data_IF_776827499410
#
_entry.id   IF_776827499410
#
_cell.length_a   1.000
_cell.length_b   1.000
_cell.length_c   1.000
_cell.angle_alpha   90.00
_cell.angle_beta   90.00
_cell.angle_gamma   90.00
#
_symmetry.space_group_name_H-M   'P 1'
#
loop_
_entity.id
_entity.type
_entity.pdbx_description
1 polymer ?
#
# COMPACT_ATOMS: atom_id res chain seq x y z
N UNK A 1 -53.87 -56.28 53.35
CA UNK A 1 -53.04 -56.45 52.04
C UNK A 1 -52.96 -55.09 51.55
N UNK A 2 -51.94 -54.22 51.63
CA UNK A 2 -51.87 -52.83 51.76
C UNK A 2 -51.07 -53.17 49.97
N UNK A 3 -51.57 -52.44 49.17
CA UNK A 3 -50.67 -52.16 47.98
C UNK A 3 -50.41 -50.79 47.87
N UNK A 4 -49.16 -50.79 48.02
CA UNK A 4 -48.23 -49.77 47.70
C UNK A 4 -47.90 -49.22 46.13
N UNK A 5 -48.55 -47.80 45.99
CA UNK A 5 -47.86 -47.52 44.20
C UNK A 5 -46.78 -46.53 44.51
N UNK A 6 -45.57 -47.27 43.48
CA UNK A 6 -44.76 -46.53 43.51
C UNK A 6 -44.80 -45.56 42.12
N UNK A 7 -44.76 -44.06 42.07
CA UNK A 7 -44.59 -43.60 41.42
C UNK A 7 -43.16 -42.97 40.54
N UNK A 8 -42.14 -43.18 39.54
CA UNK A 8 -41.68 -43.34 38.84
C UNK A 8 -41.81 -41.46 38.18
N UNK A 9 -41.34 -41.04 38.97
CA UNK A 9 -40.91 -39.33 38.80
C UNK A 9 -40.02 -39.56 37.47
N UNK A 10 -39.94 -39.30 36.26
CA UNK A 10 -39.31 -39.13 35.42
C UNK A 10 -39.20 -37.72 35.34
N UNK A 11 -37.88 -37.21 35.32
CA UNK A 11 -37.18 -35.79 35.13
C UNK A 11 -36.78 -35.69 33.88
N UNK A 12 -37.19 -35.34 32.98
CA UNK A 12 -37.22 -34.86 31.25
C UNK A 12 -36.33 -33.21 31.67
N UNK A 13 -35.07 -33.78 31.60
CA UNK A 13 -33.80 -32.59 31.15
C UNK A 13 -33.98 -32.02 30.05
N UNK A 14 -34.81 -31.30 30.24
CA UNK A 14 -34.18 -30.29 28.58
C UNK A 14 -33.34 -29.63 28.57
N UNK A 15 -32.27 -30.19 28.20
CA UNK A 15 -30.98 -29.62 27.61
C UNK A 15 -31.42 -28.22 26.78
N UNK A 16 -30.99 -27.39 27.09
CA UNK A 16 -30.82 -26.03 26.65
C UNK A 16 -29.61 -25.94 25.78
N UNK A 17 -29.24 -26.59 24.67
CA UNK A 17 -28.51 -26.33 23.49
C UNK A 17 -28.18 -24.79 23.80
N UNK A 18 -27.22 -24.16 24.15
CA UNK A 18 -26.60 -23.44 23.86
C UNK A 18 -25.80 -22.79 22.81
N UNK A 19 -26.41 -22.40 22.03
CA UNK A 19 -25.60 -22.23 20.51
C UNK A 19 -24.23 -21.86 20.46
N UNK A 20 -23.32 -22.23 20.69
CA UNK A 20 -21.48 -21.93 20.96
C UNK A 20 -21.35 -20.99 19.68
N UNK A 21 -21.75 -19.38 20.53
CA UNK A 21 -21.13 -18.54 19.24
C UNK A 21 -19.83 -18.57 19.38
N UNK A 22 -19.73 -18.68 18.16
CA UNK A 22 -18.21 -19.09 17.31
C UNK A 22 -17.79 -17.94 17.50
N UNK A 23 -16.20 -17.80 18.41
CA UNK A 23 -15.75 -17.20 18.25
C UNK A 23 -14.66 -16.31 17.60
N UNK A 24 -14.73 -15.13 17.11
CA UNK A 24 -13.13 -15.35 16.17
C UNK A 24 -11.87 -15.34 16.80
N UNK A 25 -11.14 -15.94 16.52
CA UNK A 25 -9.67 -16.33 16.93
C UNK A 25 -9.09 -15.36 16.94
N UNK A 26 -8.42 -14.65 17.55
CA UNK A 26 -7.36 -13.55 17.92
C UNK A 26 -5.92 -14.35 18.27
N UNK A 27 -5.33 -14.70 17.35
CA UNK A 27 -3.90 -15.83 17.60
C UNK A 27 -2.43 -14.05 18.39
N UNK A 28 -2.75 -13.10 17.82
CA UNK A 28 -1.40 -11.72 17.77
C UNK A 28 -2.69 -10.54 17.72
N UNK A 29 -2.24 -9.51 18.34
CA UNK A 29 -1.94 -9.38 20.01
C UNK A 29 -2.64 -9.95 20.76
N UNK A 30 -2.25 -10.45 21.84
CA UNK A 30 -3.21 -10.91 23.45
C UNK A 30 -3.51 -10.00 23.77
N UNK A 31 -4.73 -10.09 24.58
CA UNK A 31 -5.14 -8.85 25.38
C UNK A 31 -4.37 -8.82 26.60
N UNK A 32 -3.84 -7.61 27.35
CA UNK A 32 -2.83 -7.14 27.56
C UNK A 32 -1.73 -7.18 26.96
N UNK A 33 -1.22 -7.72 26.31
CA UNK A 33 0.10 -7.21 25.14
C UNK A 33 0.65 -6.43 25.37
N UNK A 34 2.18 -6.25 25.96
CA UNK A 34 2.88 -4.89 25.51
C UNK A 34 3.71 -5.53 23.82
N UNK A 35 3.44 -4.60 23.08
CA UNK A 35 3.78 -4.58 21.40
C UNK A 35 4.31 -3.69 20.96
N UNK A 36 5.48 -3.78 20.38
CA UNK A 36 6.17 -2.51 19.46
C UNK A 36 4.93 -2.07 18.20
N UNK A 37 5.30 -1.15 17.74
CA UNK A 37 5.06 -0.42 16.42
C UNK A 37 5.70 -0.48 15.20
N UNK A 38 5.21 -0.81 14.16
CA UNK A 38 4.12 -1.74 14.11
C UNK A 38 3.47 -3.19 14.92
N UNK A 39 2.65 -3.74 14.88
CA UNK A 39 2.60 -4.93 15.50
C UNK A 39 1.44 -5.98 15.01
N UNK A 40 1.82 -7.20 14.73
CA UNK A 40 1.26 -8.64 14.04
C UNK A 40 -0.19 -8.33 14.49
N UNK A 41 -1.02 -8.17 13.53
CA UNK A 41 -2.51 -8.67 14.21
C UNK A 41 -2.88 -10.22 13.27
N UNK A 42 -2.94 -11.20 14.29
CA UNK A 42 -3.55 -12.43 13.39
C UNK A 42 -4.54 -12.96 13.65
N UNK A 43 -5.70 -13.05 12.96
CA UNK A 43 -7.03 -13.36 12.95
C UNK A 43 -7.29 -14.19 12.31
N UNK A 44 -8.69 -15.37 12.50
CA UNK A 44 -8.94 -16.09 11.46
C UNK A 44 -10.75 -15.80 12.25
N UNK A 45 -11.32 -15.52 11.45
CA UNK A 45 -12.66 -15.18 11.86
C UNK A 45 -13.76 -16.53 12.09
N UNK A 46 -13.99 -16.67 13.41
CA UNK A 46 -15.07 -17.31 13.40
C UNK A 46 -16.43 -17.26 13.02
N UNK A 47 -17.30 -17.56 13.04
CA UNK A 47 -19.22 -17.42 12.54
C UNK A 47 -19.43 -16.53 13.10
N UNK A 48 -19.57 -15.10 12.79
CA UNK A 48 -20.22 -13.91 13.61
C UNK A 48 -21.85 -13.69 13.55
N UNK A 49 -22.32 -15.21 13.43
CA UNK A 49 -23.93 -15.82 13.18
C UNK A 49 -24.05 -16.98 12.38
N UNK A 50 -25.24 -17.12 12.15
CA UNK A 50 -25.87 -18.74 10.77
C UNK A 50 -25.15 -18.02 9.60
N UNK A 51 -24.60 -16.63 9.08
CA UNK A 51 -24.84 -15.97 8.10
C UNK A 51 -22.90 -16.43 7.61
N UNK A 52 -22.74 -16.67 6.72
CA UNK A 52 -21.42 -16.81 6.01
C UNK A 52 -20.76 -14.99 6.39
N UNK A 53 -19.26 -15.77 6.71
CA UNK A 53 -18.35 -14.27 6.84
C UNK A 53 -17.76 -13.64 5.22
N UNK A 54 -18.47 -12.57 5.67
CA UNK A 54 -18.35 -11.44 3.81
C UNK A 54 -16.70 -10.53 3.99
N UNK A 55 -16.47 -10.36 5.23
CA UNK A 55 -15.47 -9.24 5.38
C UNK A 55 -14.85 -9.64 6.90
N UNK A 56 -13.49 -9.18 6.95
CA UNK A 56 -13.24 -9.01 8.46
C UNK A 56 -12.14 -7.57 8.39
N UNK A 57 -12.00 -7.21 9.72
CA UNK A 57 -11.35 -5.82 9.66
C UNK A 57 -11.26 -5.02 11.21
N UNK A 58 -10.42 -3.82 11.63
CA UNK A 58 -10.05 -3.40 12.69
C UNK A 58 -10.06 -2.32 12.68
N UNK A 59 -10.81 -1.44 13.59
CA UNK A 59 -10.06 -0.02 14.32
C UNK A 59 -9.26 -0.12 15.54
N UNK A 60 -9.07 1.05 15.91
CA UNK A 60 -8.09 1.36 17.19
C UNK A 60 -9.22 2.86 17.68
N UNK A 61 -9.29 2.12 18.97
CA UNK A 61 -10.04 3.28 20.08
C UNK A 61 -11.43 3.49 19.22
N UNK A 62 -11.10 4.98 19.39
CA UNK A 62 -12.69 6.24 18.91
C UNK A 62 -12.36 6.25 17.98
N UNK A 63 -11.90 5.63 16.75
CA UNK A 63 -11.82 5.97 15.13
C UNK A 63 -12.42 5.50 14.53
N UNK A 64 -13.58 6.18 13.87
CA UNK A 64 -14.37 6.52 12.92
C UNK A 64 -13.98 5.50 12.07
N UNK A 65 -12.51 5.25 11.81
CA UNK A 65 -12.14 4.56 10.45
C UNK A 65 -12.17 3.35 10.62
N UNK A 66 -12.72 2.28 9.85
CA UNK A 66 -12.18 0.86 9.95
C UNK A 66 -11.52 0.18 9.07
N UNK A 67 -10.36 -0.41 8.64
CA UNK A 67 -9.60 -1.08 7.81
C UNK A 67 -10.59 -2.34 7.45
N UNK A 68 -10.54 -2.81 6.32
CA UNK A 68 -11.85 -4.01 6.44
C UNK A 68 -11.78 -4.51 4.83
N UNK A 69 -11.07 -6.23 4.61
CA UNK A 69 -11.03 -6.37 3.37
C UNK A 69 -11.77 -7.79 3.43
N UNK A 70 -12.83 -8.00 2.23
CA UNK A 70 -13.56 -9.03 1.94
C UNK A 70 -12.62 -10.45 2.05
N UNK A 71 -12.19 -10.75 3.04
CA UNK A 71 -11.70 -11.86 3.40
C UNK A 71 -12.07 -12.59 4.75
N UNK A 72 -11.57 -13.65 4.87
CA UNK A 72 -11.82 -14.57 6.75
C UNK A 72 -11.02 -14.74 7.77
N UNK A 73 -9.88 -13.64 7.33
CA UNK A 73 -8.33 -13.74 8.05
C UNK A 73 -7.66 -12.28 7.95
N UNK A 74 -7.09 -11.88 8.94
CA UNK A 74 -6.03 -10.90 9.04
C UNK A 74 -4.77 -11.83 9.15
N UNK A 75 -3.36 -11.62 8.77
CA UNK A 75 -2.61 -11.69 9.03
C UNK A 75 -1.03 -10.42 8.16
N UNK A 76 -0.89 -9.55 9.30
CA UNK A 76 -0.52 -8.08 9.06
C UNK A 76 -0.57 -6.99 9.84
N UNK A 77 0.56 -6.40 9.89
CA UNK A 77 0.98 -5.27 10.55
C UNK A 77 0.00 -4.26 10.92
N UNK A 78 -0.44 -4.02 11.91
CA UNK A 78 -1.08 -2.86 12.38
C UNK A 78 -0.22 -1.89 13.56
N UNK A 79 -0.13 -0.53 12.66
CA UNK A 79 0.59 0.77 13.42
C UNK A 79 -0.39 1.32 14.29
N UNK A 80 -0.29 1.66 15.49
CA UNK A 80 -0.55 2.89 16.47
C UNK A 80 0.50 3.20 17.08
N UNK A 81 -0.01 4.31 17.80
CA UNK A 81 0.75 5.47 18.62
C UNK A 81 1.56 4.50 20.04
N UNK A 82 2.74 5.02 20.35
CA UNK A 82 3.01 4.68 22.22
C UNK A 82 1.34 4.88 23.34
N UNK A 83 1.41 3.40 23.71
CA UNK A 83 0.40 4.06 25.09
C UNK A 83 -0.80 2.49 25.18
N UNK A 84 -1.56 2.56 25.63
CA UNK A 84 -2.77 1.73 25.91
C UNK A 84 -3.73 2.16 24.06
N UNK A 85 -4.51 1.02 23.90
CA UNK A 85 -4.92 1.33 23.02
C UNK A 85 -6.30 0.08 22.99
N UNK A 86 -7.25 0.53 22.37
CA UNK A 86 -8.49 -0.77 22.15
C UNK A 86 -8.89 -1.43 20.71
N UNK A 87 -7.66 -2.37 20.53
CA UNK A 87 -7.75 -2.72 19.15
C UNK A 87 -9.28 -3.40 18.71
N UNK A 88 -10.26 -2.87 18.36
CA UNK A 88 -12.01 -3.41 18.05
C UNK A 88 -11.51 -4.29 16.44
N UNK A 89 -11.39 -5.19 16.64
CA UNK A 89 -11.73 -6.36 15.59
C UNK A 89 -12.61 -7.35 15.31
N UNK A 90 -13.00 -6.80 13.71
CA UNK A 90 -14.41 -6.47 13.42
C UNK A 90 -14.90 -7.95 12.22
N UNK A 91 -15.61 -8.49 12.30
CA UNK A 91 -16.10 -9.55 11.30
C UNK A 91 -18.04 -9.53 10.80
N UNK A 92 -18.12 -9.10 9.90
CA UNK A 92 -19.00 -8.84 8.92
C UNK A 92 -19.76 -10.31 8.21
N UNK A 93 -20.44 -10.25 8.57
CA UNK A 93 -21.81 -11.09 7.64
C UNK A 93 -22.68 -11.30 6.47
N UNK A 94 -23.22 -11.88 5.83
CA UNK A 94 -24.32 -11.64 4.51
C UNK A 94 -25.69 -11.30 4.97
N UNK A 95 -25.81 -11.36 5.89
CA UNK A 95 -26.97 -10.63 6.84
C UNK A 95 -26.87 -8.49 6.78
N UNK A 96 -25.45 -8.36 6.81
CA UNK A 96 -25.65 -6.91 7.55
C UNK A 96 -24.75 -7.09 9.10
N UNK A 97 -24.67 -8.40 9.72
CA UNK A 97 -24.19 -7.91 11.12
C UNK A 97 -22.56 -8.20 11.20
N UNK A 98 -22.70 -7.18 12.12
CA UNK A 98 -21.18 -7.44 12.59
C UNK A 98 -21.13 -7.70 14.20
N UNK A 99 -19.84 -8.24 13.84
CA UNK A 99 -19.19 -9.02 15.84
C UNK A 99 -17.74 -8.39 16.02
N UNK A 100 -17.70 -7.79 17.37
CA UNK A 100 -16.63 -7.23 17.33
C UNK A 100 -16.26 -7.62 18.52
N UNK A 101 -14.58 -7.93 18.50
CA UNK A 101 -13.83 -8.60 19.58
C UNK A 101 -13.05 -7.45 19.94
N UNK A 102 -12.70 -6.95 21.36
CA UNK A 102 -11.95 -6.21 21.84
C UNK A 102 -10.81 -6.17 22.47
N UNK A 103 -9.69 -6.40 22.24
CA UNK A 103 -8.30 -6.73 22.49
C UNK A 103 -7.29 -5.33 23.02
N UNK A 104 -7.35 -5.23 24.03
CA UNK A 104 -6.69 -4.65 24.98
C UNK A 104 -4.90 -4.64 24.46
N UNK A 105 -4.44 -3.28 24.41
CA UNK A 105 -2.85 -3.67 23.61
C UNK A 105 -2.05 -2.52 24.58
N UNK A 106 -0.70 -2.72 24.65
CA UNK A 106 -0.11 -1.38 25.63
C UNK A 106 1.21 -1.55 24.40
N UNK A 107 1.23 -0.58 23.40
CA UNK A 107 1.88 0.04 22.73
C UNK A 107 3.35 0.60 23.27
N UNK A 108 4.62 -0.32 23.15
CA UNK A 108 5.82 0.26 23.55
C UNK A 108 5.86 1.55 23.64
N UNK A 109 6.33 2.54 23.53
CA UNK A 109 7.45 3.72 23.45
C UNK A 109 8.36 3.27 23.02
N UNK A 110 8.91 3.36 21.66
CA UNK A 110 10.07 3.21 20.80
C UNK A 110 10.91 3.76 21.82
N UNK A 111 11.72 3.25 21.90
CA UNK A 111 13.15 3.77 22.92
C UNK A 111 13.23 5.11 21.77
N UNK A 112 13.49 6.16 22.41
CA UNK A 112 13.57 7.43 21.68
C UNK A 112 15.28 7.52 21.61
N UNK A 113 15.42 7.37 19.97
CA UNK A 113 16.37 6.72 19.82
C UNK A 113 16.85 9.25 19.89
N UNK A 114 17.72 9.29 20.23
CA UNK A 114 18.21 10.75 20.42
C UNK A 114 18.49 11.30 18.99
N UNK A 115 17.11 11.20 17.91
CA UNK A 115 18.53 11.39 16.51
C UNK A 115 18.57 12.81 16.75
N UNK A 116 20.06 13.43 16.65
CA UNK A 116 20.66 14.10 16.02
C UNK A 116 19.81 14.45 14.43
N UNK A 117 19.25 15.72 14.29
CA UNK A 117 18.91 15.85 13.10
C UNK A 117 19.65 16.13 11.87
N UNK A 118 19.88 14.76 11.11
CA UNK A 118 20.76 14.67 10.22
C UNK A 118 20.11 13.56 9.59
N UNK A 119 19.54 13.60 8.29
CA UNK A 119 19.49 12.75 7.16
C UNK A 119 19.00 11.10 7.40
N UNK A 120 17.65 10.85 7.87
CA UNK A 120 17.16 9.59 7.84
C UNK A 120 17.36 8.53 6.66
N UNK A 121 17.30 9.12 5.46
CA UNK A 121 17.67 8.12 4.52
C UNK A 121 18.92 7.37 4.47
N UNK A 122 20.28 7.85 4.70
CA UNK A 122 21.42 7.17 4.64
C UNK A 122 21.84 6.10 5.51
N UNK A 123 20.93 5.46 6.44
CA UNK A 123 20.94 4.25 7.70
C UNK A 123 20.10 3.38 6.84
N UNK A 124 19.36 3.34 5.52
CA UNK A 124 18.34 2.27 5.55
C UNK A 124 19.18 1.77 4.05
N UNK A 125 20.12 2.47 3.53
CA UNK A 125 20.98 2.14 2.55
C UNK A 125 22.00 1.30 2.42
N UNK A 126 22.41 0.00 2.27
CA UNK A 126 23.87 -0.03 2.92
C UNK A 126 24.99 0.22 1.62
N UNK A 127 25.82 0.27 2.76
CA UNK A 127 27.28 1.02 2.38
C UNK A 127 27.87 0.09 0.33
N UNK A 128 27.25 -0.90 0.41
CA UNK A 128 27.56 -2.00 -0.78
C UNK A 128 26.32 -2.15 -1.80
N UNK A 129 25.15 -0.97 -1.60
CA UNK A 129 24.02 -1.14 -2.60
C UNK A 129 24.67 -0.65 -4.03
N UNK A 130 24.27 -1.45 -4.94
CA UNK A 130 24.52 -0.60 -6.46
C UNK A 130 23.43 0.34 -6.47
N UNK A 131 23.79 1.92 -6.86
CA UNK A 131 23.29 3.42 -7.10
C UNK A 131 22.89 3.22 -9.03
N UNK A 132 21.95 3.41 -9.13
CA UNK A 132 21.94 4.06 -10.44
C UNK A 132 21.05 5.06 -10.28
N UNK A 133 21.78 6.24 -11.14
CA UNK A 133 21.52 8.00 -10.82
C UNK A 133 21.36 8.48 -12.61
N UNK A 134 20.43 9.59 -12.55
CA UNK A 134 20.07 10.11 -13.59
C UNK A 134 19.75 9.72 -14.51
N UNK A 135 18.14 8.56 -13.89
CA UNK A 135 17.52 7.85 -14.61
C UNK A 135 17.02 8.80 -15.40
N UNK A 136 16.54 9.79 -14.98
CA UNK A 136 15.40 11.33 -15.90
C UNK A 136 15.98 11.00 -17.12
N UNK A 137 17.33 11.15 -17.34
CA UNK A 137 18.47 11.72 -18.43
C UNK A 137 18.23 10.60 -19.45
N UNK A 138 17.78 9.57 -18.90
CA UNK A 138 18.04 8.29 -19.90
C UNK A 138 17.36 8.86 -21.45
N UNK A 139 17.59 7.86 -22.71
CA UNK A 139 17.33 8.25 -23.82
C UNK A 139 16.41 6.95 -24.35
N UNK A 140 16.53 6.34 -23.93
CA UNK A 140 15.32 5.49 -23.94
C UNK A 140 13.35 5.08 -23.02
N UNK A 141 13.42 6.27 -22.62
CA UNK A 141 11.80 7.04 -22.16
C UNK A 141 10.67 6.28 -23.30
N UNK A 142 10.09 5.84 -23.08
CA UNK A 142 8.62 5.66 -23.94
C UNK A 142 7.65 6.54 -23.00
N UNK A 143 6.45 6.38 -24.07
CA UNK A 143 5.41 6.90 -23.76
C UNK A 143 3.56 6.71 -24.01
N UNK A 144 3.09 6.47 -23.07
CA UNK A 144 1.64 5.65 -23.52
C UNK A 144 0.72 5.96 -22.56
N UNK A 145 -0.47 6.07 -23.13
CA UNK A 145 -1.85 6.34 -22.85
C UNK A 145 -2.49 5.17 -21.87
N UNK A 146 -2.31 5.46 -20.89
CA UNK A 146 -2.95 4.30 -19.62
C UNK A 146 -4.34 3.80 -19.96
N UNK A 147 -4.18 2.73 -20.76
CA UNK A 147 -5.82 2.21 -20.73
C UNK A 147 -6.92 1.70 -19.54
N UNK A 148 -6.05 1.38 -18.52
CA UNK A 148 -6.65 1.77 -17.61
C UNK A 148 -7.88 2.54 -16.69
N UNK A 149 -7.39 3.81 -17.25
CA UNK A 149 -8.35 4.99 -17.06
C UNK A 149 -9.79 4.88 -17.72
N UNK A 150 -10.84 5.67 -17.63
CA UNK A 150 -11.54 6.39 -18.31
C UNK A 150 -11.66 6.53 -19.47
N UNK A 151 -10.88 7.72 -19.76
CA UNK A 151 -10.68 8.84 -20.48
C UNK A 151 -10.03 8.61 -21.77
N UNK A 152 -9.02 9.20 -22.32
CA UNK A 152 -8.07 9.31 -22.91
C UNK A 152 -6.83 10.68 -22.67
N UNK A 153 -5.66 10.22 -23.01
CA UNK A 153 -4.26 11.24 -22.84
C UNK A 153 -3.79 11.42 -23.84
N UNK A 154 -2.78 12.08 -24.04
CA UNK A 154 -1.50 12.18 -24.84
C UNK A 154 -0.10 12.97 -23.89
N UNK A 155 0.67 12.73 -23.91
CA UNK A 155 2.02 13.02 -23.42
C UNK A 155 2.83 13.76 -24.46
N UNK A 156 3.89 14.37 -24.09
CA UNK A 156 5.26 14.28 -24.86
C UNK A 156 6.24 14.60 -23.30
N UNK A 157 7.31 14.35 -24.03
CA UNK A 157 8.76 14.38 -22.91
C UNK A 157 9.68 15.16 -23.57
N UNK A 158 10.35 16.15 -22.97
CA UNK A 158 12.15 16.47 -23.29
C UNK A 158 12.91 16.64 -21.99
N UNK A 159 13.94 16.83 -22.16
CA UNK A 159 15.35 16.90 -21.31
C UNK A 159 15.62 18.79 -21.28
N UNK A 160 15.14 18.81 -20.26
CA UNK A 160 15.51 20.85 -19.88
C UNK A 160 16.34 21.20 -18.73
N UNK A 161 16.92 22.15 -18.65
CA UNK A 161 17.86 23.01 -17.92
C UNK A 161 16.97 23.90 -16.86
N UNK A 162 15.75 23.86 -17.21
CA UNK A 162 14.83 25.10 -16.68
C UNK A 162 13.52 24.36 -16.17
N UNK A 163 12.74 24.42 -15.21
CA UNK A 163 13.29 24.30 -14.03
C UNK A 163 14.30 22.57 -13.72
N UNK A 164 15.42 23.36 -13.03
CA UNK A 164 15.98 21.49 -13.04
C UNK A 164 17.00 21.91 -11.54
N UNK A 165 17.44 20.86 -10.98
CA UNK A 165 18.25 20.79 -9.98
C UNK A 165 19.52 20.66 -10.57
N UNK A 166 19.87 19.25 -11.49
CA UNK A 166 21.14 19.21 -11.72
C UNK A 166 21.28 19.92 -12.98
N UNK A 167 20.26 20.52 -13.88
CA UNK A 167 20.77 21.12 -15.36
C UNK A 167 20.24 20.16 -16.35
N UNK A 168 19.36 18.95 -15.82
CA UNK A 168 19.07 17.95 -16.53
C UNK A 168 17.44 17.29 -16.17
N UNK A 169 16.83 18.10 -15.87
CA UNK A 169 15.27 17.83 -15.42
C UNK A 169 14.78 16.85 -17.07
N UNK A 170 13.79 16.05 -16.91
CA UNK A 170 12.83 15.24 -17.44
C UNK A 170 11.39 15.96 -17.36
N UNK A 171 10.79 17.16 -18.39
CA UNK A 171 9.69 17.28 -18.49
C UNK A 171 8.86 16.59 -19.25
N UNK A 172 7.51 16.35 -18.55
CA UNK A 172 6.48 15.24 -19.16
C UNK A 172 5.19 16.48 -18.94
N UNK A 173 5.09 16.90 -20.18
CA UNK A 173 3.62 18.02 -20.65
C UNK A 173 2.69 16.85 -21.35
N UNK A 174 1.16 16.92 -20.67
CA UNK A 174 0.82 15.57 -19.97
C UNK A 174 -1.11 16.72 -21.07
N UNK A 175 -2.03 16.54 -21.88
CA UNK A 175 -3.23 16.51 -22.00
C UNK A 175 -4.07 15.13 -21.56
N UNK A 176 -5.04 15.67 -20.34
CA UNK A 176 -5.90 14.88 -19.78
C UNK A 176 -7.35 15.07 -20.76
N UNK A 177 -8.48 13.39 -21.09
CA UNK A 177 -9.44 14.61 -21.24
C UNK A 177 -10.33 13.15 -20.47
N UNK A 178 -11.35 13.37 -19.92
CA UNK A 178 -12.68 12.39 -19.77
C UNK A 178 -11.69 11.46 -18.00
N UNK A 179 -10.79 12.09 -17.19
CA UNK A 179 -10.16 11.11 -16.27
C UNK A 179 -9.45 10.34 -16.85
N UNK A 180 -8.37 10.70 -17.90
CA UNK A 180 -7.43 10.14 -18.33
C UNK A 180 -6.00 10.46 -17.96
N UNK A 181 -5.01 8.81 -18.23
CA UNK A 181 -3.99 8.62 -17.64
C UNK A 181 -2.89 8.53 -18.73
N UNK A 182 -1.67 9.48 -18.44
CA UNK A 182 -0.49 9.27 -19.34
C UNK A 182 0.61 8.35 -18.69
N UNK A 183 1.13 7.29 -18.73
CA UNK A 183 2.45 6.48 -18.00
C UNK A 183 3.55 7.04 -19.25
N UNK A 184 4.93 7.02 -18.40
CA UNK A 184 6.14 7.11 -18.74
C UNK A 184 6.72 5.90 -18.21
N UNK A 185 7.49 5.14 -19.35
CA UNK A 185 8.41 4.06 -18.54
C UNK A 185 9.68 4.46 -19.19
N UNK A 186 10.87 3.75 -18.50
CA UNK A 186 12.14 3.41 -18.83
C UNK A 186 12.86 2.14 -18.02
N UNK A 187 12.99 1.24 -19.08
CA UNK A 187 14.28 0.57 -18.66
C UNK A 187 15.60 1.14 -18.20
N UNK A 188 16.13 1.05 -17.16
CA UNK A 188 17.03 1.21 -16.31
C UNK A 188 18.48 0.38 -16.19
N UNK A 189 18.15 -0.79 -15.84
CA UNK A 189 18.44 -1.54 -15.42
C UNK A 189 18.36 -3.54 -15.39
N UNK A 190 18.77 -4.64 -16.04
CA UNK A 190 18.80 -5.38 -16.34
C UNK A 190 19.03 -6.91 -15.27
N UNK A 191 19.18 -6.32 -13.72
CA UNK A 191 19.64 -7.03 -12.79
C UNK A 191 17.88 -7.36 -12.63
N UNK A 192 18.10 -9.23 -12.19
CA UNK A 192 17.03 -9.64 -11.49
C UNK A 192 16.82 -10.81 -10.29
N UNK A 193 18.41 -9.86 -9.66
CA UNK A 193 18.28 -10.83 -8.37
C UNK A 193 18.46 -9.86 -6.92
N UNK A 194 18.41 -8.41 -7.23
CA UNK A 194 18.20 -7.60 -6.22
C UNK A 194 17.17 -7.92 -5.40
N UNK A 195 17.22 -8.10 -3.87
CA UNK A 195 15.55 -8.12 -3.59
C UNK A 195 14.76 -6.27 -2.77
N UNK A 196 15.81 -5.62 -2.57
CA UNK A 196 15.35 -4.45 -1.60
C UNK A 196 15.64 -3.24 -2.52
N UNK A 197 14.91 -2.13 -2.75
CA UNK A 197 14.96 -1.06 -3.89
C UNK A 197 14.75 0.38 -2.94
N UNK A 198 15.55 1.14 -3.01
CA UNK A 198 15.43 2.41 -2.46
C UNK A 198 15.04 3.47 -3.75
N UNK A 199 14.15 3.54 -3.90
CA UNK A 199 13.68 5.03 -4.99
C UNK A 199 13.48 6.39 -4.65
N UNK A 200 14.53 7.67 -5.41
CA UNK A 200 14.50 8.15 -4.84
C UNK A 200 14.56 9.79 -6.14
N UNK A 201 13.60 10.52 -6.05
CA UNK A 201 13.70 11.53 -7.02
C UNK A 201 12.65 12.94 -6.54
N UNK A 202 12.93 13.58 -7.41
CA UNK A 202 12.80 15.32 -6.97
C UNK A 202 11.20 15.10 -8.10
N UNK A 203 10.09 15.86 -7.31
CA UNK A 203 9.05 16.26 -8.71
C UNK A 203 8.71 17.75 -8.80
N UNK A 204 8.77 18.38 -9.75
CA UNK A 204 8.23 20.10 -9.89
C UNK A 204 6.68 19.82 -10.65
N UNK A 205 5.95 20.47 -10.00
CA UNK A 205 4.23 20.73 -10.61
C UNK A 205 4.38 22.05 -11.22
N UNK A 206 4.34 22.05 -12.75
CA UNK A 206 4.63 23.39 -12.82
C UNK A 206 2.96 24.14 -13.03
N UNK A 207 2.62 25.51 -12.64
CA UNK A 207 1.37 25.69 -12.69
C UNK A 207 0.60 25.85 -11.35
N UNK A 208 0.07 24.42 -11.45
CA UNK A 208 -1.11 23.83 -10.98
C UNK A 208 -0.85 22.52 -10.37
N UNK A 209 -1.60 21.83 -9.42
CA UNK A 209 -1.43 20.63 -9.34
C UNK A 209 -3.10 20.02 -9.21
N UNK A 210 -3.88 21.48 -9.31
CA UNK A 210 -5.30 20.99 -8.83
C UNK A 210 -6.37 19.94 -10.24
N UNK A 211 -4.87 19.76 -11.38
CA UNK A 211 -5.71 18.92 -12.79
C UNK A 211 -5.38 17.65 -12.26
N UNK A 212 -4.54 17.09 -11.58
CA UNK A 212 -3.95 16.14 -11.34
C UNK A 212 -4.67 14.86 -9.96
N UNK A 213 -5.58 13.78 -10.62
CA UNK A 213 -5.75 12.77 -9.53
C UNK A 213 -4.89 12.11 -9.20
N UNK A 214 -3.83 11.51 -9.42
CA UNK A 214 -2.51 11.22 -8.80
C UNK A 214 -1.46 11.55 -9.29
N UNK A 215 -0.01 10.78 -8.73
CA UNK A 215 0.77 10.95 -9.40
C UNK A 215 1.53 9.22 -8.95
N UNK A 216 1.64 8.68 -9.69
CA UNK A 216 2.14 7.09 -9.79
C UNK A 216 3.48 6.89 -10.02
N UNK A 217 4.56 6.27 -9.17
CA UNK A 217 6.41 5.89 -8.86
C UNK A 217 6.31 4.53 -8.80
N UNK A 218 5.95 3.80 -10.26
CA UNK A 218 6.49 1.99 -9.73
C UNK A 218 7.66 1.93 -9.70
N UNK A 219 8.36 1.07 -9.55
CA UNK A 219 9.20 0.27 -9.93
C UNK A 219 8.86 -1.69 -10.35
N UNK A 220 9.26 -1.92 -11.46
CA UNK A 220 9.16 -3.16 -11.47
C UNK A 220 10.42 -4.01 -11.58
N UNK A 221 10.65 -5.11 -11.47
CA UNK A 221 12.00 -5.89 -11.91
C UNK A 221 11.14 -7.62 -12.08
N UNK A 222 11.53 -8.31 -13.81
CA UNK A 222 11.71 -9.24 -13.58
C UNK A 222 12.73 -10.38 -12.98
N UNK A 223 12.44 -11.27 -12.06
CA UNK A 223 12.75 -12.17 -10.92
C UNK A 223 13.00 -13.21 -12.05
N UNK A 224 14.46 -14.06 -11.50
CA UNK A 224 15.03 -15.28 -12.40
C UNK A 224 14.34 -16.65 -12.65
N UNK A 225 12.80 -16.53 -11.73
CA UNK A 225 11.38 -17.09 -12.65
C UNK A 225 11.13 -16.95 -13.70
N UNK A 226 10.97 -15.93 -14.02
CA UNK A 226 9.96 -15.05 -15.47
C UNK A 226 9.20 -14.32 -14.59
N UNK A 227 8.47 -14.40 -13.50
CA UNK A 227 8.13 -13.69 -13.14
C UNK A 227 8.09 -12.02 -12.96
N UNK A 228 7.56 -11.01 -13.45
CA UNK A 228 7.46 -9.66 -12.87
C UNK A 228 6.98 -9.39 -11.95
N UNK A 229 7.68 -8.18 -10.87
CA UNK A 229 7.20 -8.05 -9.54
C UNK A 229 7.08 -6.71 -9.85
N UNK A 230 5.77 -6.20 -9.81
CA UNK A 230 5.09 -4.16 -9.98
C UNK A 230 5.42 -3.96 -8.33
N UNK A 231 6.03 -2.83 -7.84
CA UNK A 231 5.81 -2.44 -6.86
C UNK A 231 5.27 -1.22 -7.19
N UNK A 232 3.96 -0.75 -7.49
CA UNK A 232 3.32 -0.07 -7.91
C UNK A 232 2.53 0.99 -6.71
N UNK A 233 3.12 2.34 -6.90
CA UNK A 233 2.76 3.17 -6.10
C UNK A 233 2.34 4.52 -6.06
N UNK A 234 0.93 4.85 -5.87
CA UNK A 234 0.92 6.45 -5.69
C UNK A 234 0.61 7.42 -5.31
N UNK A 235 0.40 8.90 -4.97
CA UNK A 235 0.03 9.85 -4.63
C UNK A 235 -1.28 9.87 -4.96
N UNK A 236 -2.29 9.40 -4.24
CA UNK A 236 -3.67 9.65 -4.55
C UNK A 236 -4.51 10.83 -4.17
N UNK A 237 -4.88 11.75 -4.49
CA UNK A 237 -5.75 13.13 -4.21
C UNK A 237 -7.67 13.17 -4.27
N UNK A 238 -7.73 11.48 -4.72
CA UNK A 238 -9.30 11.74 -4.70
C UNK A 238 -9.43 11.07 -3.19
N UNK A 239 -8.83 10.25 -2.91
CA UNK A 239 -8.71 9.14 -1.72
C UNK A 239 -7.73 9.96 -0.32
N UNK A 240 -6.80 10.94 -0.82
CA UNK A 240 -6.07 11.76 0.23
C UNK A 240 -4.79 10.72 0.61
N UNK A 241 -4.51 9.46 -0.16
CA UNK A 241 -3.39 8.79 0.64
C UNK A 241 -2.36 8.24 -0.44
N UNK A 242 -1.33 7.77 0.28
CA UNK A 242 -0.58 7.21 -0.24
C UNK A 242 -1.47 5.65 -0.64
N UNK A 243 -1.54 5.50 -1.86
CA UNK A 243 -1.94 3.90 -2.43
C UNK A 243 -0.86 2.83 -2.69
N UNK A 244 -1.18 1.70 -3.12
CA UNK A 244 -0.51 0.52 -3.35
C UNK A 244 -0.78 -0.42 -4.10
N UNK A 245 -0.02 -1.03 -4.85
CA UNK A 245 -0.75 -1.94 -6.18
C UNK A 245 -0.74 -3.61 -5.59
N UNK A 246 -1.87 -4.46 -6.04
CA UNK A 246 -1.66 -6.00 -5.86
C UNK A 246 -2.02 -6.70 -6.55
N UNK A 247 -1.58 -7.87 -6.77
CA UNK A 247 -2.40 -8.91 -7.66
C UNK A 247 -3.21 -9.99 -7.10
N UNK A 248 -4.67 -9.61 -6.78
CA UNK A 248 -5.65 -9.96 -6.12
C UNK A 248 -6.24 -11.34 -7.17
N UNK A 249 -5.06 -11.73 -8.29
CA UNK A 249 -5.54 -12.70 -9.00
C UNK A 249 -4.65 -14.58 -8.97
N UNK A 250 -3.53 -14.43 -9.79
CA UNK A 250 -2.63 -15.35 -10.13
C UNK A 250 -1.66 -14.34 -11.05
N UNK A 251 -0.11 -14.77 -11.41
CA UNK A 251 0.63 -14.48 -12.12
C UNK A 251 0.14 -14.56 -13.54
N UNK A 252 -0.80 -15.43 -14.25
CA UNK A 252 -1.05 -15.70 -15.21
C UNK A 252 -2.47 -15.22 -15.57
N UNK A 253 -3.37 -15.10 -14.51
CA UNK A 253 -4.59 -14.44 -14.54
C UNK A 253 -4.93 -13.07 -13.72
N UNK A 254 -3.93 -12.40 -13.51
CA UNK A 254 -3.86 -11.14 -13.09
C UNK A 254 -4.95 -10.50 -12.96
N UNK A 255 -5.34 -10.03 -10.92
CA UNK A 255 -6.28 -9.01 -10.58
C UNK A 255 -5.66 -7.34 -10.35
N UNK A 256 -5.45 -6.62 -11.00
CA UNK A 256 -4.41 -5.92 -10.80
C UNK A 256 -5.54 -5.00 -9.81
N UNK A 257 -5.40 -4.44 -8.88
CA UNK A 257 -6.00 -4.03 -7.30
C UNK A 257 -5.04 -3.03 -6.87
N UNK A 258 -5.86 -1.83 -6.51
CA UNK A 258 -5.44 -0.26 -6.19
C UNK A 258 -5.95 -0.62 -4.52
N UNK A 259 -4.85 -0.57 -3.82
CA UNK A 259 -5.52 -0.59 -1.98
C UNK A 259 -4.66 1.27 -1.31
N UNK A 260 -5.50 1.59 -0.50
CA UNK A 260 -5.43 2.67 0.19
C UNK A 260 -4.53 2.48 1.45
N UNK A 261 -3.12 3.12 1.74
CA UNK A 261 -2.69 2.91 2.95
C UNK A 261 -2.94 4.32 3.86
N UNK A 262 -2.80 3.92 5.21
CA UNK A 262 -3.09 5.08 5.95
C UNK A 262 -2.44 6.17 6.03
N UNK A 263 -1.23 6.35 5.02
CA UNK A 263 -0.63 7.23 5.06
C UNK A 263 -0.94 8.61 3.99
N UNK A 264 -1.36 9.68 4.48
CA UNK A 264 -1.93 10.39 3.82
C UNK A 264 -0.91 11.37 2.88
N UNK A 265 -1.47 11.04 1.72
CA UNK A 265 -1.24 11.70 0.34
C UNK A 265 -2.20 12.67 -0.22
N UNK A 266 -2.02 13.66 -0.97
CA UNK A 266 -2.61 14.45 -1.80
C UNK A 266 -1.82 15.41 -2.73
N UNK A 267 -1.87 14.60 -3.91
CA UNK A 267 -0.92 15.84 -4.89
C UNK A 267 -1.32 17.14 -4.92
N UNK A 268 -2.54 17.50 -4.96
CA UNK A 268 -3.30 18.81 -5.01
C UNK A 268 -2.88 20.01 -4.17
N UNK A 269 -2.56 18.87 -2.76
CA UNK A 269 -1.78 19.68 -1.76
C UNK A 269 -0.01 20.23 -1.46
N UNK A 270 0.28 19.83 -2.73
CA UNK A 270 2.11 19.91 -3.18
C UNK A 270 2.34 21.59 -3.74
N UNK A 271 3.07 22.36 -2.89
CA UNK A 271 3.21 23.33 -3.70
C UNK A 271 3.52 23.28 -4.91
N UNK A 272 2.81 24.20 -6.09
CA UNK A 272 2.96 24.23 -7.36
C UNK A 272 4.33 25.15 -7.39
N UNK A 273 5.12 24.77 -8.20
CA UNK A 273 6.22 25.72 -8.59
C UNK A 273 7.24 25.69 -8.01
N UNK A 274 7.59 24.65 -6.87
CA UNK A 274 8.20 24.39 -6.54
C UNK A 274 9.11 22.88 -6.27
N UNK A 275 10.51 22.15 -5.69
CA UNK A 275 10.16 20.87 -6.13
C UNK A 275 10.30 20.11 -4.60
N UNK A 276 9.84 19.32 -4.75
CA UNK A 276 9.56 17.73 -3.76
C UNK A 276 10.14 17.03 -3.87
N UNK A 277 10.97 16.15 -2.90
CA UNK A 277 11.64 15.33 -2.66
C UNK A 277 10.53 13.84 -2.18
N UNK A 278 10.54 12.79 -2.97
CA UNK A 278 9.37 11.30 -3.08
C UNK A 278 10.68 10.34 -2.80
N UNK A 279 11.07 9.97 -1.66
CA UNK A 279 12.01 8.60 -1.14
C UNK A 279 10.69 7.50 -1.18
N UNK A 280 10.85 6.02 -1.73
CA UNK A 280 10.04 4.99 -1.49
C UNK A 280 11.09 4.07 -1.09
N UNK A 281 11.10 2.87 0.29
CA UNK A 281 11.47 1.67 0.14
C UNK A 281 10.69 0.81 0.00
N UNK A 282 11.37 -0.03 -0.75
CA UNK A 282 10.53 -1.33 -1.29
C UNK A 282 11.16 -2.34 -0.92
N UNK A 283 10.50 -3.19 -0.74
CA UNK A 283 11.33 -5.00 -1.42
C UNK A 283 10.77 -6.16 -1.57
N UNK A 284 11.33 -7.27 -2.62
CA UNK A 284 10.43 -8.22 -2.66
C UNK A 284 10.97 -9.34 -2.39
N UNK A 285 10.28 -10.79 -2.40
CA UNK A 285 10.58 -11.78 -2.69
C UNK A 285 10.39 -12.73 -4.01
N UNK A 286 11.53 -13.32 -3.90
CA UNK A 286 11.79 -14.43 -4.99
C UNK A 286 10.00 -14.99 -5.52
N UNK A 287 9.09 -15.04 -4.52
CA UNK A 287 7.73 -15.57 -4.56
C UNK A 287 6.82 -14.37 -5.26
N UNK A 288 7.29 -13.42 -5.39
CA UNK A 288 6.49 -12.00 -5.99
C UNK A 288 5.73 -11.57 -4.85
N UNK A 289 5.99 -11.44 -4.01
CA UNK A 289 5.87 -10.51 -2.59
C UNK A 289 6.16 -9.19 -2.72
N UNK A 290 5.76 -8.35 -2.39
CA UNK A 290 6.00 -7.09 -2.34
C UNK A 290 5.89 -6.51 -0.38
N UNK A 291 7.23 -5.93 0.00
CA UNK A 291 6.97 -5.39 0.83
C UNK A 291 7.07 -4.22 0.51
N UNK A 292 6.09 -2.57 1.14
CA UNK A 292 6.11 -1.13 1.49
C UNK A 292 6.18 -1.35 2.58
N UNK A 293 7.77 -0.47 2.77
CA UNK A 293 8.03 -0.45 4.07
C UNK A 293 7.74 1.01 4.34
N UNK A 294 8.03 2.53 3.67
CA UNK A 294 8.03 3.65 4.45
C UNK A 294 8.45 4.60 2.85
N UNK A 295 7.63 5.89 3.20
CA UNK A 295 7.54 6.55 1.98
C UNK A 295 7.90 7.95 2.57
N UNK A 296 9.04 8.56 2.10
CA UNK A 296 9.20 10.10 2.51
C UNK A 296 8.74 11.47 1.87
N UNK A 297 8.43 12.23 2.09
CA UNK A 297 7.92 13.21 1.51
C UNK A 297 8.43 14.60 1.75
N UNK A 298 9.20 15.13 1.41
CA UNK A 298 9.82 16.47 1.68
C UNK A 298 10.83 16.34 3.29
N UNK A 299 11.34 14.76 2.91
CA UNK A 299 11.91 14.69 4.38
C UNK A 299 11.33 14.05 5.31
N UNK A 300 9.72 13.96 5.19
CA UNK A 300 9.05 13.27 6.39
C UNK A 300 8.75 12.05 5.85
N UNK A 301 9.11 10.69 7.11
CA UNK A 301 8.94 10.42 6.39
C UNK A 301 7.20 9.43 6.86
N UNK A 302 6.92 8.43 6.49
CA UNK A 302 5.79 7.29 6.78
C UNK A 302 5.66 6.39 6.85
N UNK A 303 5.54 5.38 7.79
CA UNK A 303 5.59 3.97 7.53
C UNK A 303 4.60 3.38 7.06
N UNK A 304 4.78 2.26 6.41
CA UNK A 304 3.82 1.73 5.70
C UNK A 304 3.53 0.58 6.17
N UNK A 305 5.07 -0.39 5.87
CA UNK A 305 5.12 -1.51 6.54
C UNK A 305 3.64 -2.89 5.90
N UNK A 306 3.81 -3.01 4.68
CA UNK A 306 2.49 -4.03 4.28
C UNK A 306 2.88 -4.93 2.94
N UNK A 307 2.82 -6.23 3.31
CA UNK A 307 3.26 -6.74 2.25
C UNK A 307 2.02 -7.42 1.13
N UNK A 308 1.85 -7.51 0.13
CA UNK A 308 1.14 -7.88 -0.64
C UNK A 308 1.57 -9.06 -1.66
N UNK A 309 0.72 -10.02 -2.49
CA UNK A 309 1.17 -10.53 -3.48
C UNK A 309 1.12 -9.56 -5.14
N UNK A 310 2.20 -9.40 -5.23
CA UNK A 310 2.27 -8.22 -6.70
C UNK A 310 3.27 -9.31 -8.12
N UNK A 311 2.94 -10.66 -8.26
CA UNK A 311 3.83 -11.08 -9.04
C UNK A 311 2.69 -11.20 -10.55
N UNK A 312 3.32 -10.73 -11.68
CA UNK A 312 2.48 -11.39 -12.72
C UNK A 312 3.38 -12.13 -14.13
N UNK A 313 3.12 -13.02 -14.87
CA UNK A 313 3.60 -13.39 -16.15
C UNK A 313 3.19 -12.54 -17.23
N UNK A 314 4.42 -11.42 -17.08
CA UNK A 314 4.25 -10.65 -17.98
C UNK A 314 5.14 -11.18 -19.81
N UNK A 315 6.09 -11.98 -19.40
CA UNK A 315 7.27 -12.74 -20.23
C UNK A 315 7.94 -11.37 -20.86
N UNK A 316 8.51 -10.72 -20.07
CA UNK A 316 9.67 -10.00 -19.92
C UNK A 316 10.78 -10.44 -19.96
N UNK A 317 11.75 -10.59 -20.44
CA UNK A 317 13.02 -10.76 -20.18
C UNK A 317 13.59 -10.07 -18.80
N UNK A 318 14.86 -9.95 -18.24
CA UNK A 318 15.90 -9.24 -17.45
C UNK A 318 15.77 -7.84 -17.32
N UNK A 319 14.83 -7.36 -16.45
CA UNK A 319 13.95 -5.80 -16.49
C UNK A 319 14.43 -5.37 -15.08
N UNK A 320 14.82 -3.68 -14.85
CA UNK A 320 14.21 -3.21 -14.04
C UNK A 320 13.38 -1.99 -15.07
N UNK A 321 12.64 -1.97 -14.57
CA UNK A 321 11.89 -0.81 -15.13
C UNK A 321 11.21 0.22 -14.11
N UNK A 322 10.93 1.71 -14.28
CA UNK A 322 10.17 2.48 -13.49
C UNK A 322 9.05 2.80 -14.88
N UNK A 323 7.81 3.20 -14.12
CA UNK A 323 6.63 3.53 -14.50
C UNK A 323 6.42 5.19 -13.41
N UNK A 324 6.38 6.03 -14.49
CA UNK A 324 5.84 7.40 -13.62
C UNK A 324 4.80 7.66 -14.71
N UNK A 325 3.07 7.44 -13.97
CA UNK A 325 2.19 7.64 -14.33
C UNK A 325 1.68 9.04 -13.49
N UNK A 326 0.63 10.23 -14.50
CA UNK A 326 0.10 11.47 -14.63
C UNK A 326 -1.42 11.32 -14.81
N UNK A 327 -2.34 11.52 -13.78
CA UNK A 327 -3.78 10.90 -14.37
C UNK A 327 -4.10 12.70 -14.25
N UNK A 328 -5.16 12.69 -14.97
CA UNK A 328 -6.15 13.75 -14.72
C UNK A 328 -7.78 13.77 -13.73
N UNK A 329 -8.01 14.63 -12.78
CA UNK A 329 -9.31 14.49 -12.15
C UNK A 329 -10.36 15.40 -12.80
N UNK A 330 -10.58 15.30 -13.90
CA UNK A 330 -11.71 16.16 -13.89
C UNK A 330 -12.69 15.20 -15.49
N UNK A 331 -13.52 16.00 -16.05
CA UNK A 331 -14.38 15.41 -16.87
C UNK A 331 -14.35 16.12 -18.20
N UNK A 332 -13.33 17.08 -18.34
CA UNK A 332 -13.10 17.73 -19.56
C UNK A 332 -11.58 17.78 -19.79
N UNK A 333 -11.12 18.76 -20.96
CA UNK A 333 -9.65 18.57 -20.88
C UNK A 333 -9.22 19.65 -20.22
N UNK A 334 -8.13 18.78 -19.66
CA UNK A 334 -6.96 19.47 -18.85
C UNK A 334 -5.39 18.97 -19.56
N UNK A 335 -4.46 20.41 -18.48
CA UNK A 335 -3.29 19.58 -18.76
C UNK A 335 -2.62 20.54 -18.01
N UNK A 336 -1.33 19.64 -17.93
CA UNK A 336 -0.14 19.43 -16.72
C UNK A 336 1.36 19.32 -17.34
N UNK A 337 1.98 19.71 -16.52
CA UNK A 337 3.48 20.13 -16.80
C UNK A 337 3.82 19.75 -15.50
N UNK A 338 4.55 18.28 -15.34
CA UNK A 338 5.09 17.48 -14.20
C UNK A 338 7.19 17.45 -14.67
N UNK A 339 7.94 17.79 -13.64
CA UNK A 339 9.22 17.54 -14.06
C UNK A 339 9.80 16.28 -12.72
N UNK A 340 10.93 15.37 -13.20
CA UNK A 340 11.68 15.01 -12.74
C UNK A 340 13.19 15.26 -12.69
N UNK A 341 14.04 15.27 -11.34
CA UNK A 341 14.81 15.44 -11.37
C UNK A 341 15.69 14.41 -10.17
N UNK A 342 16.64 15.11 -10.53
CA UNK A 342 17.98 13.69 -9.25
C UNK A 342 17.24 12.55 -9.44
N UNK A 343 16.23 11.89 -10.30
CA UNK A 343 16.20 10.14 -10.23
C UNK A 343 17.12 8.98 -9.97
N UNK A 344 17.12 8.42 -8.93
CA UNK A 344 18.20 7.20 -8.69
C UNK A 344 17.51 6.51 -7.64
N UNK A 345 17.47 5.37 -8.01
CA UNK A 345 17.39 3.68 -7.60
C UNK A 345 18.63 3.16 -7.14
N UNK A 346 18.65 3.24 -5.47
CA UNK A 346 19.48 2.26 -5.08
C UNK A 346 19.03 0.57 -4.72
N UNK A 347 19.83 -0.33 -4.96
CA UNK A 347 18.98 -1.58 -4.92
C UNK A 347 20.52 -3.08 -4.07
N UNK A 348 20.12 -3.50 -3.73
CA UNK A 348 20.66 -4.61 -2.81
C UNK A 348 19.91 -5.93 -2.74
#
# INVERSE_FOLDING_TARGET
MKLTRNLFCACLALGTMIPALAQTIITSPTNGQEVSSPFTLNMNAGSCSSSPVTAVGYSLDNSANTSSWPVQYIDGPVAAPSGWHTLHVKVWNGSGGVCVTDVSIDVAAGAATTTNTSSGSTSIIPSDAVKVSSIQALGNWITIHDGGTSGSSSGTMSLTSSPSLTGTARLFANQFNDYGGQRYSVQFDDNNTSQNFFYDTWVYIAGSSSGFANLEFDLDQTLPNGQTVIMGFQCDSWIQRWDYALNAGSPTSPNDTWLHSYAPCNVNSWGANQWHNVQIYFSHNDSGWVTYHSVWLDGTEQDLNFTVFSGYALGWGPAIVTNFQIDGNSSGTTWGNVYLDEMTVYRW
#
